data_IF_062544576382
#
_entry.id   IF_062544576382
#
_cell.length_a   1.000
_cell.length_b   1.000
_cell.length_c   1.000
_cell.angle_alpha   90.00
_cell.angle_beta   90.00
_cell.angle_gamma   90.00
#
_symmetry.space_group_name_H-M   'P 1'
#
loop_
_entity.id
_entity.type
_entity.pdbx_description
1 polymer ?
#
# COMPACT_ATOMS: atom_id res chain seq x y z
N UNK A 1 -4.61 -4.28 3.93
CA UNK A 1 -3.97 -5.31 3.21
C UNK A 1 -3.36 -6.17 4.33
N UNK A 2 -3.78 -7.34 4.07
CA UNK A 2 -3.23 -8.45 4.71
C UNK A 2 -2.81 -10.03 4.01
N UNK A 3 -2.29 -10.65 3.23
CA UNK A 3 -0.79 -10.02 2.67
C UNK A 3 -1.67 -9.17 1.92
N UNK A 4 -2.13 -9.51 0.82
CA UNK A 4 -2.79 -8.53 -0.58
C UNK A 4 -3.62 -7.76 -0.76
N UNK A 5 -3.76 -6.90 -1.77
CA UNK A 5 -5.21 -6.68 -2.01
C UNK A 5 -4.49 -5.04 -3.48
N UNK A 6 -5.85 -4.23 -2.97
CA UNK A 6 -5.63 -3.38 -4.20
C UNK A 6 -4.96 -1.65 -3.40
N UNK A 7 -4.38 -0.95 -3.85
CA UNK A 7 -3.76 0.17 -3.88
C UNK A 7 -4.23 1.18 -5.14
N UNK A 8 -4.75 2.30 -5.01
CA UNK A 8 -4.78 3.29 -5.87
C UNK A 8 -3.62 4.42 -6.10
N UNK A 9 -3.04 4.67 -7.22
CA UNK A 9 -2.41 5.14 -7.35
C UNK A 9 -1.92 5.88 -8.99
N UNK A 10 -1.67 7.23 -8.79
CA UNK A 10 -1.64 8.36 -9.90
C UNK A 10 -3.15 7.85 -10.97
N UNK A 11 -4.23 7.16 -9.97
CA UNK A 11 -5.76 7.46 -11.03
C UNK A 11 -5.68 5.73 -11.51
N UNK A 12 -4.94 4.94 -11.08
CA UNK A 12 -5.27 3.60 -11.42
C UNK A 12 -4.93 2.72 -9.95
N UNK A 13 -5.46 1.52 -10.27
CA UNK A 13 -5.46 0.25 -9.41
C UNK A 13 -4.54 -0.28 -9.56
N UNK A 14 -3.49 -0.75 -8.59
CA UNK A 14 -2.20 -1.41 -8.56
C UNK A 14 -2.68 -3.10 -7.53
N UNK A 15 -2.04 -4.17 -7.69
CA UNK A 15 -1.86 -5.15 -6.82
C UNK A 15 -1.00 -4.73 -6.00
N UNK A 16 -0.96 -4.94 -4.69
CA UNK A 16 -0.11 -4.84 -3.60
C UNK A 16 0.27 -5.59 -2.57
N UNK A 17 1.30 -5.89 -1.54
CA UNK A 17 1.68 -6.82 -0.58
C UNK A 17 1.73 -5.68 0.62
N UNK A 18 1.83 -5.87 1.84
CA UNK A 18 1.89 -5.23 2.70
C UNK A 18 2.53 -6.64 4.35
N UNK A 19 3.38 -6.19 4.70
CA UNK A 19 3.80 -6.84 5.74
C UNK A 19 2.99 -6.68 7.29
N UNK A 20 2.72 -5.94 7.43
CA UNK A 20 1.30 -5.01 8.17
C UNK A 20 -0.20 -4.95 8.03
N UNK A 21 -1.17 -5.57 8.78
CA UNK A 21 -2.01 -5.31 8.28
C UNK A 21 -2.75 -3.47 8.08
N UNK A 22 -3.65 -3.47 6.67
CA UNK A 22 -3.41 -2.14 6.03
C UNK A 22 -5.04 -2.31 6.48
N UNK A 23 -5.97 -1.42 7.20
CA UNK A 23 -6.73 -1.29 6.57
C UNK A 23 -7.35 -0.46 5.58
N UNK A 24 -8.75 -0.67 4.58
CA UNK A 24 -9.13 0.39 3.88
C UNK A 24 -9.46 1.75 4.42
N UNK A 25 -9.27 2.22 3.14
CA UNK A 25 -8.87 4.10 3.37
C UNK A 25 -7.57 4.43 3.80
N UNK A 26 -6.66 3.62 4.61
CA UNK A 26 -5.79 3.94 4.68
C UNK A 26 -4.53 4.08 4.12
N UNK A 27 -3.69 5.30 4.26
CA UNK A 27 -3.07 5.88 3.54
C UNK A 27 -1.67 4.91 3.57
N UNK A 28 -0.88 4.37 2.01
CA UNK A 28 0.41 3.67 2.30
C UNK A 28 1.32 4.37 1.53
N UNK A 29 2.15 4.43 1.70
CA UNK A 29 3.70 4.27 0.84
C UNK A 29 4.58 3.27 0.13
N UNK A 30 4.64 3.53 -1.54
CA UNK A 30 5.54 2.64 -2.19
C UNK A 30 6.58 2.10 -1.63
N UNK A 31 6.82 1.03 -1.21
CA UNK A 31 8.26 0.57 -0.64
C UNK A 31 9.10 0.20 -2.20
N UNK A 32 8.89 -0.18 -2.92
CA UNK A 32 9.16 -1.17 -3.64
C UNK A 32 7.96 -1.69 -4.83
N UNK A 33 8.78 -2.13 -5.68
CA UNK A 33 7.91 -2.96 -7.24
C UNK A 33 8.63 -3.82 -7.80
N UNK A 34 8.22 -5.19 -7.54
CA UNK A 34 8.34 -6.21 -8.16
C UNK A 34 6.76 -6.54 -9.27
N UNK A 35 7.69 -6.62 -10.27
CA UNK A 35 6.99 -6.83 -11.71
C UNK A 35 5.82 -5.74 -11.80
N UNK A 36 4.81 -6.44 -11.65
CA UNK A 36 3.51 -5.80 -12.03
C UNK A 36 3.08 -5.59 -9.91
N UNK A 37 3.27 -5.83 -9.51
CA UNK A 37 3.29 -5.99 -7.84
C UNK A 37 3.50 -4.89 -7.12
N UNK A 38 3.06 -4.01 -5.87
CA UNK A 38 3.47 -3.01 -5.51
C UNK A 38 3.88 -3.33 -4.23
N UNK A 39 5.01 -3.63 -2.62
CA UNK A 39 5.02 -3.45 -1.93
C UNK A 39 5.19 -2.37 -1.63
N UNK A 40 4.10 -2.12 -0.52
CA UNK A 40 3.27 -0.87 0.43
C UNK A 40 3.39 -1.03 2.10
N UNK A 41 3.54 -0.15 2.77
CA UNK A 41 3.44 -0.07 4.27
C UNK A 41 2.64 1.09 4.54
N UNK A 42 2.16 1.14 5.91
CA UNK A 42 1.62 2.06 5.93
C UNK A 42 2.20 3.37 6.63
N UNK A 43 1.90 4.43 6.29
CA UNK A 43 2.16 5.70 6.05
C UNK A 43 1.52 6.24 7.52
N UNK A 44 2.28 6.38 9.10
CA UNK A 44 2.03 6.56 10.37
C UNK A 44 1.97 8.36 10.06
N UNK A 45 0.91 8.84 10.04
CA UNK A 45 0.37 9.88 10.14
C UNK A 45 0.62 10.34 11.68
N UNK A 46 2.13 11.05 12.00
CA UNK A 46 2.47 11.59 13.12
C UNK A 46 2.20 13.23 12.88
N UNK A 47 0.83 13.29 12.96
CA UNK A 47 0.39 14.59 13.31
C UNK A 47 1.46 15.46 14.09
N UNK A 48 1.84 16.61 12.97
CA UNK A 48 2.81 17.52 14.15
C UNK A 48 1.25 19.17 13.66
#
# INVERSE_FOLDING_TARGET
LDPEGLVFVHGEYWRATADEPVEEDERVEVTEMDGLTLRVRRLDHSVS
#
